data_IF_568343983371
#
_entry.id   IF_568343983371
#
_cell.length_a   1.000
_cell.length_b   1.000
_cell.length_c   1.000
_cell.angle_alpha   90.00
_cell.angle_beta   90.00
_cell.angle_gamma   90.00
#
_symmetry.space_group_name_H-M   'P 1'
#
loop_
_entity.id
_entity.type
_entity.pdbx_description
1 polymer ?
#
# COMPACT_ATOMS: atom_id res chain seq x y z
N UNK A 1 -10.68 -32.38 6.31
CA UNK A 1 -10.36 -30.74 5.85
C UNK A 1 -9.91 -30.71 4.60
N UNK A 2 -10.83 -29.59 3.78
CA UNK A 2 -9.83 -28.94 2.70
C UNK A 2 -8.80 -27.76 3.61
N UNK A 3 -7.26 -27.47 2.88
CA UNK A 3 -6.42 -26.76 3.65
C UNK A 3 -7.08 -25.44 3.54
N UNK A 4 -6.51 -24.66 4.54
CA UNK A 4 -6.90 -23.32 4.55
C UNK A 4 -5.58 -22.83 4.22
N UNK A 5 -6.42 -22.04 2.76
CA UNK A 5 -5.11 -21.59 2.17
C UNK A 5 -4.34 -20.23 2.52
N UNK A 6 -2.99 -20.37 3.20
CA UNK A 6 -2.32 -19.60 3.78
C UNK A 6 -1.95 -18.12 3.04
N UNK A 7 -2.85 -16.96 3.45
CA UNK A 7 -2.79 -15.58 2.96
C UNK A 7 -1.15 -15.41 2.67
N UNK A 8 -1.23 -15.41 1.77
CA UNK A 8 0.51 -14.73 1.28
C UNK A 8 0.93 -13.73 2.07
N UNK A 9 2.19 -14.11 2.26
CA UNK A 9 3.64 -13.09 3.31
C UNK A 9 3.04 -11.77 2.96
N UNK A 10 2.81 -10.69 3.64
CA UNK A 10 3.29 -9.53 3.84
C UNK A 10 4.71 -9.26 3.11
N UNK A 11 5.08 -8.29 2.36
CA UNK A 11 6.54 -7.46 2.50
C UNK A 11 6.54 -7.53 4.00
N UNK A 12 8.30 -7.32 4.33
CA UNK A 12 8.76 -6.86 5.73
C UNK A 12 9.19 -5.64 5.71
N UNK A 13 8.23 -4.57 4.66
CA UNK A 13 8.76 -3.56 4.27
C UNK A 13 8.25 -2.41 5.22
N UNK A 14 8.97 -1.18 5.13
CA UNK A 14 8.20 -0.33 6.00
C UNK A 14 7.45 1.12 5.29
N UNK A 15 5.91 1.37 5.50
CA UNK A 15 5.27 1.84 4.88
C UNK A 15 5.82 3.54 5.02
N UNK A 16 6.23 3.78 5.89
CA UNK A 16 6.45 5.40 6.01
C UNK A 16 7.87 5.50 5.01
N UNK A 17 8.35 4.56 4.58
CA UNK A 17 9.53 4.69 3.28
C UNK A 17 9.43 5.37 2.23
N UNK A 18 8.18 5.31 2.23
CA UNK A 18 7.82 6.11 0.78
C UNK A 18 6.68 7.16 1.23
N UNK A 19 6.97 8.29 2.05
CA UNK A 19 6.47 9.24 2.31
C UNK A 19 7.00 10.26 1.56
N UNK A 20 7.11 11.21 0.67
CA UNK A 20 7.46 12.19 0.48
C UNK A 20 8.06 12.01 -1.14
N UNK A 21 8.35 10.87 -1.57
CA UNK A 21 8.34 10.42 -2.84
C UNK A 21 7.08 10.86 -4.10
N UNK A 22 7.24 11.09 -4.96
CA UNK A 22 6.43 10.87 -6.17
C UNK A 22 5.23 9.97 -6.85
N UNK A 23 4.03 9.93 -6.25
CA UNK A 23 3.17 9.05 -6.27
C UNK A 23 2.94 7.91 -6.95
N UNK A 24 3.62 8.08 -8.65
CA UNK A 24 4.50 6.83 -9.58
C UNK A 24 5.39 6.27 -9.41
N UNK A 25 6.25 7.25 -9.01
CA UNK A 25 7.96 6.83 -8.41
C UNK A 25 7.64 5.41 -7.21
N UNK A 26 7.05 5.86 -6.43
CA UNK A 26 6.44 5.39 -5.07
C UNK A 26 5.31 4.11 -5.08
N UNK A 27 4.60 4.16 -6.31
CA UNK A 27 3.97 3.02 -6.80
C UNK A 27 4.61 1.85 -7.47
N UNK A 28 5.64 1.87 -8.22
CA UNK A 28 6.37 1.41 -8.77
C UNK A 28 7.76 0.61 -7.80
N UNK A 29 8.30 1.71 -7.10
CA UNK A 29 9.22 1.38 -6.22
C UNK A 29 7.96 -0.42 -4.82
N UNK A 30 6.78 0.24 -4.74
CA UNK A 30 6.00 -0.81 -3.53
C UNK A 30 5.79 -1.74 -4.60
N UNK A 31 5.59 -2.14 -5.65
CA UNK A 31 5.42 -3.46 -6.65
C UNK A 31 7.08 -4.25 -6.54
N UNK A 32 8.02 -3.38 -7.01
CA UNK A 32 9.33 -3.72 -7.12
C UNK A 32 9.93 -4.76 -5.35
N UNK A 33 9.29 -4.00 -4.63
CA UNK A 33 9.19 -4.72 -3.27
C UNK A 33 8.17 -5.89 -2.71
N UNK A 34 7.56 -5.98 -3.35
CA UNK A 34 6.69 -6.86 -3.40
C UNK A 34 4.91 -6.62 -3.03
N UNK A 35 4.88 -5.52 -3.26
CA UNK A 35 3.35 -5.39 -3.01
C UNK A 35 2.87 -5.95 -4.27
N UNK A 36 1.40 -6.26 -3.61
CA UNK A 36 0.89 -7.13 -4.98
C UNK A 36 -0.23 -5.70 -5.27
N UNK A 37 -0.84 -4.93 -4.51
CA UNK A 37 -1.63 -4.14 -4.78
C UNK A 37 -1.49 -2.96 -4.21
N UNK A 38 -1.09 -1.83 -4.92
CA UNK A 38 -1.13 -0.33 -4.55
C UNK A 38 -2.24 0.42 -4.74
N UNK A 39 -2.85 1.14 -3.79
CA UNK A 39 -4.11 2.56 -3.91
C UNK A 39 -4.06 3.54 -3.62
N UNK A 40 -3.84 4.66 -4.43
CA UNK A 40 -3.44 6.19 -4.43
C UNK A 40 -5.02 6.50 -4.08
N UNK A 41 -4.65 7.47 -2.57
CA UNK A 41 -6.40 8.21 -2.41
C UNK A 41 -5.84 9.90 -2.23
N UNK A 42 -7.03 10.65 -2.55
CA UNK A 42 -6.57 11.74 -1.63
C UNK A 42 -6.82 11.79 -0.70
N UNK A 43 -6.13 13.35 0.11
CA UNK A 43 -6.04 13.15 1.84
C UNK A 43 -7.52 13.51 2.28
N UNK A 44 -7.97 12.87 3.26
CA UNK A 44 -9.44 12.80 3.91
C UNK A 44 -9.95 11.97 2.88
N UNK A 45 -10.01 10.80 2.33
CA UNK A 45 -10.73 10.04 1.67
C UNK A 45 -11.37 9.04 2.83
N UNK A 46 -12.75 8.59 2.70
CA UNK A 46 -13.31 7.98 3.59
C UNK A 46 -13.65 6.58 2.93
N UNK A 47 -12.86 5.59 2.86
CA UNK A 47 -12.81 3.91 2.47
C UNK A 47 -13.06 3.31 3.34
N UNK A 48 -14.28 2.38 3.29
CA UNK A 48 -14.11 1.00 3.82
C UNK A 48 -12.70 0.21 4.38
N UNK A 49 -12.71 -0.11 5.17
CA UNK A 49 -11.60 -1.01 5.92
C UNK A 49 -11.34 -2.24 5.88
N UNK A 50 -11.70 -2.73 4.55
CA UNK A 50 -11.72 -3.89 4.55
C UNK A 50 -10.64 -4.62 3.78
N UNK A 51 -9.55 -5.23 4.74
CA UNK A 51 -8.23 -5.47 4.67
C UNK A 51 -8.01 -6.21 3.75
N UNK A 52 -6.96 -5.89 2.59
CA UNK A 52 -6.37 -7.28 1.85
C UNK A 52 -5.16 -7.78 1.79
N UNK A 53 -4.67 -8.59 2.14
CA UNK A 53 -3.19 -8.92 2.61
C UNK A 53 -2.53 -8.99 0.89
N UNK A 54 -1.34 -7.77 1.16
CA UNK A 54 -0.11 -7.18 -0.02
C UNK A 54 -0.81 -5.75 -0.81
N UNK A 55 -1.69 -5.37 0.35
CA UNK A 55 -2.02 -3.67 -0.23
C UNK A 55 -1.45 -2.65 0.59
N UNK A 56 -1.22 -2.08 -0.06
CA UNK A 56 -0.39 -1.09 0.10
C UNK A 56 -1.52 0.18 0.39
N UNK A 57 -1.71 0.98 0.62
CA UNK A 57 -2.23 2.68 0.70
C UNK A 57 -1.44 3.73 0.70
N UNK A 58 -1.85 4.72 -0.09
CA UNK A 58 -0.79 5.95 0.07
C UNK A 58 -2.19 6.72 0.24
N UNK A 59 -1.90 7.85 0.85
CA UNK A 59 -2.61 9.20 0.84
C UNK A 59 -1.59 10.19 -0.05
N UNK A 60 -1.69 10.30 -0.93
CA UNK A 60 -1.05 11.37 -1.81
C UNK A 60 -1.50 12.95 -1.99
N UNK A 61 -1.02 13.99 -2.00
CA UNK A 61 -0.92 15.60 -1.94
C UNK A 61 -0.07 15.67 -2.65
N UNK A 62 -0.67 16.68 -4.08
CA UNK A 62 -0.09 17.81 -4.80
C UNK A 62 1.06 16.59 -5.43
N UNK A 63 0.87 15.12 -6.17
CA UNK A 63 1.52 14.49 -6.47
C UNK A 63 2.56 13.79 -5.78
N UNK A 64 2.89 13.89 -4.18
CA UNK A 64 3.63 13.25 -3.25
C UNK A 64 2.99 12.37 -2.41
N UNK A 65 3.33 11.35 -1.84
CA UNK A 65 2.86 10.42 -0.88
C UNK A 65 2.67 11.38 0.53
N UNK A 66 2.06 11.40 1.33
CA UNK A 66 1.66 12.23 2.35
C UNK A 66 1.69 11.45 3.70
N UNK A 67 0.78 10.26 3.26
CA UNK A 67 0.67 8.76 4.28
C UNK A 67 1.01 8.00 3.67
N UNK A 68 1.42 6.72 4.43
CA UNK A 68 1.37 5.27 3.81
C UNK A 68 0.88 4.21 4.90
N UNK A 69 0.08 3.33 4.35
CA UNK A 69 -0.47 2.70 5.49
C UNK A 69 -0.64 0.74 4.61
N UNK A 70 -0.80 -0.03 5.40
CA UNK A 70 -0.99 -1.38 5.31
C UNK A 70 -2.49 -1.42 4.94
N UNK A 71 -3.72 -1.88 4.55
CA UNK A 71 -4.20 -2.44 4.41
C UNK A 71 -5.31 -3.31 3.52
#
# INVERSE_FOLDING_TARGET
MAPIPTPPAEPSDTPDAYVGLEAGGAERLARERGWSTVRSLPPGAIITMEYLSGRLNFEVSDGRVTRCWKG
#
